data_IF_495512168005
#
_entry.id   IF_495512168005
#
_cell.length_a   1.000
_cell.length_b   1.000
_cell.length_c   1.000
_cell.angle_alpha   90.00
_cell.angle_beta   90.00
_cell.angle_gamma   90.00
#
_symmetry.space_group_name_H-M   'P 1'
#
loop_
_entity.id
_entity.type
_entity.pdbx_description
1 polymer ?
#
# COMPACT_ATOMS: atom_id res chain seq x y z
N UNK A 1 13.50 6.54 -0.08
CA UNK A 1 12.83 7.77 0.58
C UNK A 1 11.76 8.15 -0.55
N UNK A 2 10.70 7.79 0.75
CA UNK A 2 9.30 8.42 0.24
C UNK A 2 9.44 9.64 0.01
N UNK A 3 8.96 10.55 -1.01
CA UNK A 3 8.51 11.96 -1.74
C UNK A 3 7.50 12.01 -0.12
N UNK A 4 6.90 13.51 -0.52
CA UNK A 4 6.21 14.10 0.44
C UNK A 4 4.88 13.14 -0.10
N UNK A 5 4.45 13.07 -0.96
CA UNK A 5 3.19 12.84 -1.43
C UNK A 5 3.34 10.43 -1.21
N UNK A 6 4.22 10.27 -0.82
CA UNK A 6 4.48 8.46 -0.62
C UNK A 6 4.31 8.68 1.14
N UNK A 7 4.60 9.98 1.59
CA UNK A 7 4.45 9.68 3.28
C UNK A 7 2.63 10.31 3.64
N UNK A 8 2.27 10.96 2.74
CA UNK A 8 0.55 11.21 2.86
C UNK A 8 0.11 10.08 2.26
N UNK A 9 0.38 9.23 1.17
CA UNK A 9 0.02 8.16 0.69
C UNK A 9 -0.44 6.66 2.10
N UNK A 10 1.17 6.87 2.75
CA UNK A 10 1.26 5.68 4.39
C UNK A 10 0.03 6.09 5.15
N UNK A 11 0.36 7.60 5.07
CA UNK A 11 -0.60 7.79 6.29
C UNK A 11 -2.30 7.83 5.91
N UNK A 12 -2.56 7.92 4.53
CA UNK A 12 -4.01 7.14 4.43
C UNK A 12 -4.27 6.32 4.68
N UNK A 13 -3.06 5.50 4.31
CA UNK A 13 -3.12 3.71 4.15
C UNK A 13 -3.40 3.45 6.11
N UNK A 14 -2.48 4.37 6.47
CA UNK A 14 -2.48 3.42 7.68
C UNK A 14 -3.92 3.92 8.55
N UNK A 15 -4.46 5.05 7.77
CA UNK A 15 -5.91 5.78 8.83
C UNK A 15 -6.57 4.35 8.30
N UNK A 16 -6.71 3.81 7.03
CA UNK A 16 -7.51 3.12 6.38
C UNK A 16 -7.74 1.97 7.22
N UNK A 17 -6.48 1.02 8.08
CA UNK A 17 -6.32 0.15 9.17
C UNK A 17 -7.38 0.31 10.36
N UNK A 18 -7.20 1.57 11.07
CA UNK A 18 -7.80 2.06 12.15
C UNK A 18 -9.60 1.74 11.72
N UNK A 19 -10.00 0.84 13.43
CA UNK A 19 -11.21 0.53 13.72
C UNK A 19 -12.29 1.72 13.36
N UNK A 20 -13.24 1.47 12.57
CA UNK A 20 -14.66 2.62 12.13
C UNK A 20 -15.04 3.94 13.09
N UNK A 21 -14.27 4.83 12.82
CA UNK A 21 -14.58 5.94 14.13
C UNK A 21 -16.13 6.07 14.14
N UNK A 22 -16.61 6.48 14.81
CA UNK A 22 -18.14 6.16 15.24
C UNK A 22 -18.77 7.47 14.47
N UNK A 23 -18.10 9.09 14.13
CA UNK A 23 -18.56 10.29 14.74
C UNK A 23 -17.78 11.42 13.64
N UNK A 24 -16.81 10.87 12.85
CA UNK A 24 -16.55 12.39 12.16
C UNK A 24 -16.89 11.72 10.74
N UNK A 25 -17.66 12.70 10.28
CA UNK A 25 -18.14 12.49 8.67
C UNK A 25 -17.00 12.77 7.51
N UNK A 26 -15.54 13.11 8.06
CA UNK A 26 -14.39 13.68 7.24
C UNK A 26 -13.98 12.07 6.99
N UNK A 27 -13.67 11.32 7.99
CA UNK A 27 -13.10 9.63 7.86
C UNK A 27 -14.19 9.36 7.16
N UNK A 28 -15.27 9.10 7.69
CA UNK A 28 -16.27 8.16 6.59
C UNK A 28 -16.00 8.29 5.38
N UNK A 29 -16.02 10.34 5.01
CA UNK A 29 -16.18 10.54 3.64
C UNK A 29 -14.65 9.23 2.64
N UNK A 30 -13.73 9.83 3.78
CA UNK A 30 -12.05 9.34 2.99
C UNK A 30 -12.27 7.81 2.87
N UNK A 31 -12.80 7.17 4.32
CA UNK A 31 -12.37 5.64 4.18
C UNK A 31 -13.49 5.19 3.37
N UNK A 32 -14.73 5.49 2.82
CA UNK A 32 -15.67 5.08 1.62
C UNK A 32 -15.09 5.49 0.39
N UNK A 33 -14.44 6.69 0.11
CA UNK A 33 -13.75 6.57 -0.95
C UNK A 33 -12.68 5.96 -1.31
N UNK A 34 -11.87 5.77 -0.42
CA UNK A 34 -10.61 4.62 -0.59
C UNK A 34 -11.06 3.01 -0.47
N UNK A 35 -12.68 2.66 0.06
CA UNK A 35 -13.33 1.14 -0.05
C UNK A 35 -14.28 1.54 -1.65
N UNK A 36 -13.32 2.36 -2.90
CA UNK A 36 -13.75 2.03 -4.06
C UNK A 36 -13.01 1.61 -4.87
N UNK A 37 -13.38 1.51 -6.25
CA UNK A 37 -12.19 0.85 -7.18
C UNK A 37 -11.47 2.30 -7.52
N UNK A 38 -12.39 3.74 -7.75
CA UNK A 38 -11.22 4.96 -7.60
C UNK A 38 -10.00 5.19 -6.77
N UNK A 39 -10.40 4.31 -5.65
CA UNK A 39 -9.95 4.87 -4.58
C UNK A 39 -8.29 3.27 -4.60
N UNK A 40 -8.80 1.81 -5.07
CA UNK A 40 -7.92 1.77 -5.60
C UNK A 40 -6.97 2.27 -6.85
N UNK A 41 -7.48 3.09 -7.73
CA UNK A 41 -6.74 3.42 -9.02
C UNK A 41 -5.83 4.74 -8.39
N UNK A 42 -6.22 5.41 -7.15
CA UNK A 42 -5.52 6.74 -6.23
C UNK A 42 -4.25 5.89 -5.46
N UNK A 43 -4.40 4.65 -5.06
CA UNK A 43 -3.21 4.51 -4.64
C UNK A 43 -2.47 3.51 -5.32
N UNK A 44 -2.72 2.76 -6.50
CA UNK A 44 -2.09 2.19 -7.39
C UNK A 44 -1.14 3.20 -7.92
N UNK A 45 -1.56 4.69 -8.45
CA UNK A 45 -1.27 6.20 -9.23
C UNK A 45 0.22 6.55 -8.26
N UNK A 46 -0.55 6.40 -6.74
CA UNK A 46 0.25 6.75 -5.39
C UNK A 46 1.43 5.73 -5.64
N UNK A 47 1.69 4.54 -5.39
CA UNK A 47 2.22 3.27 -5.49
C UNK A 47 3.80 3.02 -6.59
N UNK A 48 2.88 3.93 -7.83
CA UNK A 48 3.83 3.80 -9.16
C UNK A 48 4.19 4.86 -8.94
N UNK A 49 4.67 5.81 -8.30
CA UNK A 49 5.49 7.48 -8.32
C UNK A 49 6.25 7.04 -7.12
N UNK A 50 6.07 5.71 -6.19
CA UNK A 50 7.31 5.47 -5.21
C UNK A 50 8.13 3.96 -6.32
N UNK A 51 7.74 3.83 -7.28
CA UNK A 51 8.65 2.55 -7.97
C UNK A 51 7.65 1.72 -7.47
N UNK A 52 6.36 1.42 -7.33
CA UNK A 52 6.03 -0.16 -6.88
C UNK A 52 4.86 -0.41 -8.14
N UNK A 53 4.75 -1.36 -8.91
CA UNK A 53 3.56 -2.05 -9.84
C UNK A 53 2.32 -2.92 -8.91
N UNK A 54 1.15 -2.47 -9.58
CA UNK A 54 0.17 -3.42 -8.91
C UNK A 54 -0.18 -4.74 -9.58
N UNK A 55 -0.31 -6.06 -9.35
CA UNK A 55 -1.16 -6.70 -9.52
C UNK A 55 -2.34 -6.90 -8.51
N UNK A 56 -3.64 -7.02 -9.74
CA UNK A 56 -4.72 -7.39 -8.33
C UNK A 56 -5.50 -8.50 -8.98
N UNK A 57 -5.55 -9.80 -8.53
CA UNK A 57 -5.92 -10.66 -8.89
C UNK A 57 -7.53 -11.49 -8.15
N UNK A 58 -8.39 -11.43 -8.94
CA UNK A 58 -9.47 -11.90 -8.03
C UNK A 58 -9.76 -13.42 -7.99
N UNK A 59 -9.60 -13.92 -6.94
CA UNK A 59 -10.10 -15.60 -6.79
C UNK A 59 -11.70 -15.98 -6.44
N UNK A 60 -12.58 -15.44 -7.38
CA UNK A 60 -14.24 -15.74 -7.89
C UNK A 60 -14.60 -15.22 -6.05
N UNK A 61 -15.19 -16.36 -5.73
CA UNK A 61 -15.89 -16.13 -4.19
C UNK A 61 -14.77 -16.01 -2.89
N UNK A 62 -13.55 -16.52 -3.35
CA UNK A 62 -12.85 -16.63 -2.12
C UNK A 62 -11.79 -15.39 -1.83
N UNK A 63 -11.48 -14.47 -2.72
CA UNK A 63 -11.82 -12.87 -2.42
C UNK A 63 -10.66 -12.69 -3.90
N UNK A 64 -9.62 -11.11 -2.88
CA UNK A 64 -8.91 -10.89 -3.74
C UNK A 64 -7.44 -11.02 -3.25
N UNK A 65 -6.54 -11.11 -3.89
CA UNK A 65 -4.70 -10.55 -4.11
C UNK A 65 -4.75 -9.23 -4.38
N UNK A 66 -4.16 -8.84 -3.56
CA UNK A 66 -3.17 -7.58 -4.22
C UNK A 66 -2.00 -7.68 -3.80
N UNK A 67 -0.77 -7.57 -4.90
CA UNK A 67 0.85 -7.69 -4.52
C UNK A 67 1.26 -6.62 -4.78
N UNK A 68 2.11 -5.93 -4.33
CA UNK A 68 2.86 -4.86 -4.91
C UNK A 68 4.25 -5.15 -5.12
N UNK A 69 5.24 -5.08 -6.79
CA UNK A 69 6.01 -5.35 -6.97
C UNK A 69 6.84 -3.95 -6.86
N UNK A 70 8.16 -4.27 -6.55
CA UNK A 70 9.56 -2.52 -7.19
C UNK A 70 9.44 -2.59 -8.74
N UNK A 71 9.38 -1.82 -9.04
CA UNK A 71 9.02 -1.39 -10.62
C UNK A 71 10.52 -1.50 -11.19
N UNK A 72 10.16 -2.23 -12.08
CA UNK A 72 11.52 -2.65 -13.01
C UNK A 72 11.04 -3.99 -14.13
N UNK A 73 12.16 -4.54 -15.03
CA UNK A 73 11.76 -5.43 -16.04
C UNK A 73 11.34 -6.98 -15.40
N UNK A 74 11.37 -6.84 -14.00
CA UNK A 74 11.04 -8.69 -13.55
C UNK A 74 9.99 -8.29 -12.10
N UNK A 75 8.46 -9.12 -12.53
CA UNK A 75 7.47 -9.20 -11.32
C UNK A 75 8.08 -10.31 -10.68
N UNK A 76 9.13 -10.65 -10.31
CA UNK A 76 9.79 -11.76 -9.52
C UNK A 76 9.17 -12.03 -8.29
N UNK A 77 9.26 -13.18 -7.33
CA UNK A 77 8.86 -13.15 -6.33
C UNK A 77 9.43 -12.70 -5.09
N UNK A 78 10.84 -12.49 -5.39
CA UNK A 78 11.96 -11.78 -4.60
C UNK A 78 11.40 -10.36 -4.40
N UNK A 79 10.90 -9.82 -5.70
CA UNK A 79 10.81 -8.55 -5.82
C UNK A 79 9.68 -7.80 -5.25
N UNK A 80 8.46 -8.84 -4.99
CA UNK A 80 6.92 -8.76 -3.78
C UNK A 80 7.53 -7.79 -3.05
N UNK A 81 7.11 -6.61 -2.45
CA UNK A 81 7.18 -5.99 -1.44
C UNK A 81 6.43 -5.60 -0.32
N UNK A 82 4.97 -6.27 -1.21
CA UNK A 82 4.14 -5.97 -0.32
C UNK A 82 2.84 -7.30 -0.85
N UNK A 83 1.67 -7.80 -0.06
CA UNK A 83 1.02 -8.89 -0.39
C UNK A 83 -0.14 -8.22 0.19
N UNK A 84 -1.15 -8.76 -0.41
CA UNK A 84 -2.45 -8.31 0.65
C UNK A 84 -3.70 -9.47 0.25
N UNK A 85 -4.42 -10.48 0.81
CA UNK A 85 -5.61 -11.35 0.78
C UNK A 85 -6.65 -10.88 1.50
N UNK A 86 -7.47 -10.18 1.25
CA UNK A 86 -9.39 -9.56 1.62
C UNK A 86 -10.26 -9.93 0.64
N UNK A 87 -11.20 -9.77 1.34
CA UNK A 87 -12.12 -9.88 1.04
C UNK A 87 -12.93 -9.24 -0.37
N UNK A 88 -12.71 -8.04 -0.14
CA UNK A 88 -12.70 -6.95 -1.26
C UNK A 88 -11.38 -6.16 -1.64
N UNK A 89 -11.16 -5.91 -2.91
CA UNK A 89 -10.23 -5.55 -3.98
C UNK A 89 -9.39 -4.85 -3.06
N UNK A 90 -10.17 -3.48 -2.42
CA UNK A 90 -10.02 -2.44 -2.11
C UNK A 90 -8.90 -2.50 -0.99
N UNK A 91 -9.57 -3.24 0.32
CA UNK A 91 -8.70 -3.54 1.22
C UNK A 91 -7.70 -4.39 1.53
N UNK A 92 -7.63 -5.37 0.04
CA UNK A 92 -6.62 -6.36 -0.21
C UNK A 92 -5.38 -5.22 -0.88
N UNK A 93 -5.64 -4.31 -1.47
CA UNK A 93 -4.72 -3.68 -1.77
C UNK A 93 -4.38 -2.32 -1.14
N UNK A 94 -4.98 -1.71 -0.25
CA UNK A 94 -4.69 -0.78 0.87
C UNK A 94 -3.78 -1.90 2.06
N UNK A 95 -4.04 -3.01 1.99
CA UNK A 95 -3.09 -3.85 3.02
C UNK A 95 -1.50 -4.11 2.09
N UNK A 96 -1.67 -4.03 1.15
CA UNK A 96 -0.70 -4.57 0.37
C UNK A 96 0.35 -3.33 0.18
N UNK A 97 -0.40 -2.38 -0.11
CA UNK A 97 0.51 -1.07 -0.24
C UNK A 97 1.14 -0.44 1.44
N UNK A 98 0.30 -1.25 2.39
CA UNK A 98 0.75 -0.41 3.39
C UNK A 98 2.03 -1.36 4.07
N UNK A 99 1.98 -2.55 3.41
CA UNK A 99 3.40 -3.65 3.99
C UNK A 99 4.23 -3.22 3.39
N UNK A 100 4.49 -2.48 1.76
CA UNK A 100 5.27 -2.40 1.09
C UNK A 100 6.16 -0.78 1.18
N UNK A 101 5.30 0.27 1.86
CA UNK A 101 5.42 1.01 2.60
C UNK A 101 6.12 0.89 3.66
N UNK A 102 6.12 -0.12 4.37
CA UNK A 102 6.32 -0.04 5.52
C UNK A 102 7.76 -1.05 5.42
N UNK A 103 7.84 -1.85 4.85
CA UNK A 103 9.07 -2.67 4.44
C UNK A 103 10.59 -1.86 4.04
N UNK A 104 9.69 -0.82 2.90
CA UNK A 104 10.80 0.39 2.32
C UNK A 104 11.57 1.12 3.52
N UNK A 105 10.10 1.70 4.30
CA UNK A 105 10.99 2.46 5.93
C UNK A 105 11.76 1.79 6.51
N UNK A 106 11.52 0.58 6.66
CA UNK A 106 12.73 -0.68 7.33
C UNK A 106 14.22 -0.50 7.29
N UNK A 107 13.94 -0.81 5.78
CA UNK A 107 15.23 -0.97 4.66
C UNK A 107 16.11 0.09 4.65
N UNK A 108 15.45 1.67 4.61
CA UNK A 108 16.05 2.99 5.13
C UNK A 108 16.38 2.98 6.48
N UNK A 109 16.24 2.90 6.99
CA UNK A 109 16.68 2.84 8.90
C UNK A 109 17.98 1.98 8.93
N UNK A 110 17.52 1.14 8.31
CA UNK A 110 18.73 -0.54 8.22
C UNK A 110 20.03 0.12 7.58
N UNK A 111 19.37 0.61 6.29
CA UNK A 111 21.17 1.07 5.50
C UNK A 111 21.55 2.34 6.07
N UNK A 112 20.77 3.03 6.85
CA UNK A 112 21.39 4.31 7.11
C UNK A 112 22.55 4.54 8.60
N UNK A 113 21.75 2.97 9.13
CA UNK A 113 22.74 2.97 10.34
C UNK A 113 24.15 1.83 10.12
N UNK A 114 24.35 1.24 9.08
CA UNK A 114 24.75 0.29 8.26
C UNK A 114 26.48 2.10 7.89
N UNK A 115 25.36 2.61 7.20
CA UNK A 115 26.42 3.92 6.46
C UNK A 115 27.07 5.36 7.97
N UNK A 116 26.86 4.75 8.82
CA UNK A 116 26.91 5.63 10.28
C UNK A 116 28.06 4.78 10.90
N UNK A 117 28.81 3.33 10.65
CA UNK A 117 29.53 2.88 11.14
C UNK A 117 31.41 2.79 10.45
N UNK A 118 31.06 3.89 9.37
CA UNK A 118 31.88 3.66 7.97
C UNK A 118 32.73 5.36 8.16
#
# INVERSE_FOLDING_TARGET
MLDQRGQLLRAALGFAGLPRPSYDLSLWALRSWLDSWDGIGHVAVGMARQGHDLQLTRYDERGWRATFYASGIEHSPTSATGTGWERTPWHATQRAAWEALREAGLREVLGRAHNKLD
#
